data_IF_508071927419
#
_entry.id   IF_508071927419
#
_cell.length_a   1.000
_cell.length_b   1.000
_cell.length_c   1.000
_cell.angle_alpha   90.00
_cell.angle_beta   90.00
_cell.angle_gamma   90.00
#
_symmetry.space_group_name_H-M   'P 1'
#
loop_
_entity.id
_entity.type
_entity.pdbx_description
1 polymer ?
#
# COMPACT_ATOMS: atom_id res chain seq x y z
N UNK A 1 -9.71 -6.85 14.11
CA UNK A 1 -8.88 -7.98 14.21
C UNK A 1 -7.38 -7.38 14.21
N UNK A 2 -6.96 -8.51 15.32
CA UNK A 2 -5.22 -7.96 15.88
C UNK A 2 -4.06 -7.89 14.30
N UNK A 3 -3.77 -7.02 13.82
CA UNK A 3 -2.67 -7.06 12.67
C UNK A 3 -1.53 -7.58 13.17
N UNK A 4 -0.90 -8.75 12.50
CA UNK A 4 0.43 -9.47 12.66
C UNK A 4 1.48 -9.11 12.03
N UNK A 5 1.21 -8.13 11.16
CA UNK A 5 2.52 -7.36 10.57
C UNK A 5 2.72 -5.78 10.98
N UNK A 6 3.87 -5.35 10.92
CA UNK A 6 4.92 -4.08 11.20
C UNK A 6 4.56 -3.02 9.82
N UNK A 7 3.87 -1.86 10.05
CA UNK A 7 3.84 -0.55 9.21
C UNK A 7 4.93 0.40 10.68
N UNK A 8 5.34 1.37 8.89
CA UNK A 8 5.73 3.08 9.51
C UNK A 8 4.91 4.15 9.00
N UNK A 9 4.84 5.37 9.98
CA UNK A 9 4.24 6.18 9.41
C UNK A 9 5.48 6.90 9.06
N UNK A 10 5.03 7.40 7.65
CA UNK A 10 6.30 8.52 6.96
C UNK A 10 5.90 9.75 7.18
N UNK A 11 6.74 11.13 7.15
CA UNK A 11 6.71 12.10 7.33
C UNK A 11 6.84 12.59 6.01
N UNK A 12 6.05 13.17 5.18
CA UNK A 12 5.81 13.41 4.04
C UNK A 12 6.22 15.22 4.27
N UNK A 13 7.08 15.47 3.24
CA UNK A 13 6.96 17.03 3.16
C UNK A 13 5.76 17.61 2.05
N UNK A 14 5.19 18.88 1.96
CA UNK A 14 4.10 19.44 1.26
C UNK A 14 4.35 19.35 -0.29
N UNK A 15 5.62 19.45 -0.86
CA UNK A 15 5.72 18.89 -2.19
C UNK A 15 5.41 17.76 -2.37
N UNK A 16 6.59 16.50 -1.79
CA UNK A 16 5.92 15.12 -1.87
C UNK A 16 4.96 15.23 -2.19
N UNK A 17 3.95 15.64 -1.08
CA UNK A 17 2.50 15.55 -0.99
C UNK A 17 2.05 15.49 -2.68
N UNK A 18 2.07 17.03 -2.88
CA UNK A 18 1.62 17.31 -4.06
C UNK A 18 2.33 16.55 -5.26
N UNK A 19 3.57 16.04 -5.64
CA UNK A 19 3.54 15.03 -6.20
C UNK A 19 2.69 13.85 -6.55
N UNK A 20 2.77 13.38 -5.07
CA UNK A 20 1.32 12.11 -5.14
C UNK A 20 0.10 12.48 -5.97
N UNK A 21 -0.27 13.88 -5.52
CA UNK A 21 -1.54 13.89 -5.98
C UNK A 21 -1.55 14.79 -7.06
N UNK A 22 -0.88 14.84 -8.03
CA UNK A 22 -0.40 14.88 -9.53
C UNK A 22 -0.43 13.57 -10.34
N UNK A 23 -0.33 12.64 -9.29
CA UNK A 23 0.18 11.37 -9.99
C UNK A 23 -1.57 10.52 -10.13
N UNK A 24 -1.47 10.61 -8.73
CA UNK A 24 -3.51 10.20 -8.02
C UNK A 24 -4.23 10.76 -9.51
N UNK A 25 -4.08 12.43 -9.60
CA UNK A 25 -4.74 12.86 -10.73
C UNK A 25 -4.94 12.67 -12.06
N UNK A 26 -3.66 12.00 -12.26
CA UNK A 26 -3.18 11.29 -13.45
C UNK A 26 -3.70 10.11 -13.88
N UNK A 27 -4.04 9.28 -12.87
CA UNK A 27 -4.30 8.00 -12.66
C UNK A 27 -6.26 8.46 -13.05
N UNK A 28 -6.58 8.85 -12.46
CA UNK A 28 -8.10 9.11 -12.26
C UNK A 28 -8.33 9.71 -14.06
N UNK A 29 -7.53 10.56 -14.65
CA UNK A 29 -8.07 11.11 -15.66
C UNK A 29 -7.38 9.76 -16.58
N UNK A 30 -6.96 8.83 -16.02
CA UNK A 30 -6.54 7.98 -17.53
C UNK A 30 -7.29 6.45 -16.91
N UNK A 31 -8.33 6.86 -16.15
CA UNK A 31 -9.38 6.26 -15.78
C UNK A 31 -8.80 4.54 -14.82
N UNK A 32 -8.04 4.73 -14.59
CA UNK A 32 -7.15 3.58 -13.92
C UNK A 32 -7.85 3.84 -12.28
N UNK A 33 -8.45 4.97 -11.86
CA UNK A 33 -9.19 5.29 -10.56
C UNK A 33 -10.59 5.76 -10.64
N UNK A 34 -11.22 4.96 -10.23
CA UNK A 34 -12.97 5.57 -10.71
C UNK A 34 -13.84 6.86 -10.01
N UNK A 35 -14.25 7.32 -10.74
CA UNK A 35 -15.14 8.30 -10.11
C UNK A 35 -14.19 9.53 -10.45
N UNK A 36 -14.72 10.53 -9.89
CA UNK A 36 -13.77 12.18 -10.04
C UNK A 36 -12.74 12.49 -9.11
N UNK A 37 -11.96 13.03 -9.26
CA UNK A 37 -10.71 13.02 -8.93
C UNK A 37 -11.17 14.03 -7.26
N UNK A 38 -10.18 13.55 -6.06
CA UNK A 38 -10.69 14.15 -4.88
C UNK A 38 -10.06 15.04 -4.76
N UNK A 39 -10.76 16.38 -3.56
CA UNK A 39 -9.47 17.80 -3.37
C UNK A 39 -8.11 17.10 -2.72
N UNK A 40 -7.03 18.20 -3.16
CA UNK A 40 -6.04 18.24 -2.46
C UNK A 40 -6.19 17.59 -0.72
N UNK A 41 -7.02 18.34 -0.56
CA UNK A 41 -6.95 18.66 1.22
C UNK A 41 -7.88 17.11 1.92
N UNK A 42 -8.50 16.48 0.66
CA UNK A 42 -9.44 15.31 0.60
C UNK A 42 -8.39 14.19 0.61
N UNK A 43 -7.51 13.99 -0.33
CA UNK A 43 -6.81 13.64 -0.82
C UNK A 43 -5.76 12.90 0.62
N UNK A 44 -5.07 14.17 0.91
CA UNK A 44 -3.97 13.75 1.69
C UNK A 44 -4.58 13.44 3.78
N UNK A 45 -5.84 13.67 3.65
CA UNK A 45 -6.91 13.65 4.71
C UNK A 45 -6.98 12.21 4.66
N UNK A 46 -6.80 11.43 3.89
CA UNK A 46 -7.26 9.72 3.70
C UNK A 46 -6.66 8.82 4.79
N UNK A 47 -7.30 8.00 5.53
CA UNK A 47 -6.88 7.33 6.38
C UNK A 47 -5.50 6.48 5.40
N UNK A 48 -4.53 6.18 6.99
CA UNK A 48 -3.52 5.71 6.30
C UNK A 48 -2.80 6.02 5.29
N UNK A 49 -2.78 7.28 4.83
CA UNK A 49 -2.01 8.01 3.89
C UNK A 49 -0.54 8.29 4.14
N UNK A 50 -0.64 8.40 5.18
CA UNK A 50 1.04 8.41 5.67
C UNK A 50 1.51 7.07 6.09
N UNK A 51 1.01 6.10 6.29
CA UNK A 51 1.53 4.61 6.55
C UNK A 51 1.95 3.96 5.21
N UNK A 52 2.78 2.98 5.76
CA UNK A 52 3.92 2.16 4.59
C UNK A 52 3.73 1.36 5.15
N UNK A 53 4.06 0.15 4.26
CA UNK A 53 4.45 -1.42 4.52
C UNK A 53 5.43 -1.73 3.86
N UNK A 54 6.44 -2.23 4.29
CA UNK A 54 7.29 -3.07 3.47
C UNK A 54 7.12 -4.26 2.89
N UNK A 55 7.32 -4.76 1.85
CA UNK A 55 6.61 -5.80 1.28
C UNK A 55 7.79 -6.22 0.79
N UNK A 56 7.94 -8.06 0.75
CA UNK A 56 8.67 -9.21 0.13
C UNK A 56 8.02 -10.31 -0.58
N UNK A 57 8.58 -10.27 -1.34
CA UNK A 57 7.94 -11.64 -2.58
C UNK A 57 8.33 -13.50 -1.52
N UNK A 58 7.88 -14.01 -1.14
CA UNK A 58 8.07 -15.43 -0.82
C UNK A 58 8.71 -15.92 -2.47
N UNK A 59 8.29 -15.62 -3.62
CA UNK A 59 8.94 -16.52 -4.26
C UNK A 59 10.16 -15.85 -5.00
N UNK A 60 10.65 -14.82 -5.33
CA UNK A 60 11.38 -13.81 -6.17
C UNK A 60 12.74 -12.65 -4.87
N UNK A 61 11.77 -12.95 -3.91
CA UNK A 61 12.95 -12.20 -2.56
C UNK A 61 12.43 -10.12 -3.17
N UNK A 62 12.12 -9.90 -4.02
CA UNK A 62 11.49 -8.80 -4.21
C UNK A 62 11.46 -7.90 -3.45
N UNK A 63 11.96 -6.86 -2.73
CA UNK A 63 10.92 -5.95 -1.79
C UNK A 63 11.08 -4.46 -2.87
N UNK A 64 9.63 -4.19 -1.59
CA UNK A 64 8.96 -2.54 -2.30
C UNK A 64 8.42 -2.20 -1.40
N UNK A 65 8.55 -0.75 -0.70
CA UNK A 65 7.40 -0.03 0.14
C UNK A 65 6.28 0.04 -0.14
N UNK A 66 5.07 0.06 0.28
CA UNK A 66 3.94 0.51 -0.42
C UNK A 66 2.92 0.90 0.01
N UNK A 67 2.02 1.83 -0.13
CA UNK A 67 1.18 2.42 1.08
C UNK A 67 -0.29 1.62 1.58
N UNK A 68 0.26 1.79 2.87
CA UNK A 68 -0.96 0.60 3.61
C UNK A 68 -2.88 1.12 3.37
N UNK A 69 -2.60 2.35 2.86
CA UNK A 69 -4.20 2.67 2.67
C UNK A 69 -4.88 1.98 1.41
N UNK A 70 -4.15 1.76 0.36
CA UNK A 70 -4.33 0.23 -0.56
C UNK A 70 -5.14 -0.87 0.24
N UNK A 71 -4.48 -1.70 1.18
CA UNK A 71 -4.85 -2.66 1.45
C UNK A 71 -5.82 -3.07 2.55
N UNK A 72 -5.67 -1.43 3.69
CA UNK A 72 -6.56 -1.52 4.51
C UNK A 72 -7.74 -1.78 4.40
N UNK A 73 -8.69 -1.23 3.45
CA UNK A 73 -9.74 -1.61 3.07
C UNK A 73 -10.68 -3.28 2.87
N UNK A 74 -9.70 -3.58 2.19
CA UNK A 74 -9.91 -4.90 1.79
C UNK A 74 -9.62 -6.09 3.02
N UNK A 75 -8.27 -5.76 3.65
CA UNK A 75 -8.21 -6.47 5.41
C UNK A 75 -9.25 -6.26 6.00
N UNK A 76 -10.25 -4.78 6.00
CA UNK A 76 -11.21 -4.83 7.31
C UNK A 76 -12.21 -5.51 6.52
N UNK A 77 -12.46 -5.72 5.20
CA UNK A 77 -13.50 -6.26 4.93
C UNK A 77 -13.55 -7.86 4.95
N UNK A 78 -12.39 -8.63 4.45
CA UNK A 78 -11.82 -10.06 4.77
C UNK A 78 -11.71 -10.78 5.56
N UNK A 79 -11.38 -9.69 6.35
CA UNK A 79 -10.67 -9.88 7.70
C UNK A 79 -9.40 -10.86 7.69
N UNK A 80 -8.49 -10.28 6.47
CA UNK A 80 -7.58 -10.44 6.35
C UNK A 80 -6.59 -10.10 7.61
N UNK A 81 -5.40 -11.47 7.95
CA UNK A 81 -4.36 -10.54 9.05
C UNK A 81 -3.33 -9.75 8.54
N UNK A 82 -3.34 -9.52 7.59
CA UNK A 82 -1.82 -9.23 6.97
C UNK A 82 -2.28 -9.37 5.32
N UNK A 83 -1.56 -8.30 4.96
CA UNK A 83 -1.94 -7.97 2.94
C UNK A 83 -1.01 -9.22 2.25
N UNK A 84 -1.76 -9.81 1.37
CA UNK A 84 -1.23 -10.68 0.64
C UNK A 84 -1.71 -10.21 -1.26
N UNK A 85 -0.49 -9.66 -2.01
CA UNK A 85 -0.47 -9.74 -3.46
C UNK A 85 0.13 -10.03 -4.25
N UNK A 86 -0.09 -9.39 -5.69
CA UNK A 86 0.75 -9.99 -6.64
C UNK A 86 2.25 -9.25 -6.91
N UNK A 87 2.82 -9.90 -6.70
CA UNK A 87 4.50 -9.29 -6.79
C UNK A 87 4.76 -8.81 -8.01
N UNK A 88 4.80 -7.48 -7.94
CA UNK A 88 5.18 -6.75 -9.39
C UNK A 88 6.34 -6.84 -10.21
N UNK A 89 7.42 -7.72 -9.86
CA UNK A 89 8.75 -8.30 -10.49
C UNK A 89 8.29 -9.54 -11.34
N UNK A 90 7.49 -10.47 -10.18
CA UNK A 90 7.68 -12.03 -11.03
C UNK A 90 6.23 -12.50 -11.21
N UNK A 91 4.76 -11.78 -11.36
CA UNK A 91 3.70 -11.96 -11.33
C UNK A 91 3.02 -12.88 -10.32
N UNK A 92 3.61 -13.58 -9.36
CA UNK A 92 3.37 -14.35 -8.16
C UNK A 92 2.57 -13.88 -6.92
N UNK A 93 1.04 -14.48 -6.67
CA UNK A 93 0.44 -13.57 -5.87
C UNK A 93 1.33 -14.51 -4.55
N UNK A 94 2.43 -13.66 -3.87
CA UNK A 94 3.02 -13.89 -3.20
C UNK A 94 4.21 -13.13 -2.49
N UNK A 95 3.28 -11.85 -2.37
CA UNK A 95 3.69 -10.27 -2.12
C UNK A 95 3.14 -10.61 -0.60
N UNK A 96 4.00 -10.58 0.67
CA UNK A 96 3.32 -9.96 1.56
C UNK A 96 4.68 -9.32 2.72
N UNK A 97 4.03 -9.16 3.90
CA UNK A 97 4.71 -7.78 4.74
C UNK A 97 6.35 -8.61 5.11
N UNK A 98 6.99 -7.53 5.21
CA UNK A 98 9.18 -8.46 5.35
C UNK A 98 8.76 -8.70 7.01
N UNK A 99 7.74 -8.61 7.84
CA UNK A 99 8.18 -9.44 9.08
C UNK A 99 6.80 -10.49 9.21
N UNK A 100 6.43 -10.68 8.26
CA UNK A 100 6.03 -12.55 7.82
C UNK A 100 6.62 -12.57 7.06
N UNK A 101 7.06 -12.62 5.98
CA UNK A 101 8.11 -13.31 5.24
C UNK A 101 9.39 -13.80 6.20
N UNK A 102 10.02 -13.12 6.57
CA UNK A 102 10.89 -13.95 8.08
C UNK A 102 10.11 -15.05 8.98
N UNK A 103 8.70 -14.68 9.37
CA UNK A 103 8.29 -15.38 9.99
C UNK A 103 7.69 -17.28 9.28
N UNK A 104 7.30 -16.66 7.99
CA UNK A 104 7.29 -17.92 7.14
C UNK A 104 8.70 -18.77 6.76
N UNK A 105 9.85 -18.07 6.40
CA UNK A 105 10.81 -18.65 6.05
C UNK A 105 11.70 -19.50 7.13
N UNK A 106 11.35 -18.79 8.22
CA UNK A 106 12.53 -18.63 9.67
C UNK A 106 11.58 -20.38 10.17
#
# INVERSE_FOLDING_TARGET
>A
MPKLFKTKSVHMSFVQKKNLYAEYKSAVKQGFIAGPAASFNAFISMPNFDIMVDMKCLHCGFELTVNFSGYAHFMETEGAAFPVDVCSHCGKLQFVPLDIYHKLID
#
